data_IF_548917093798
#
_entry.id   IF_548917093798
#
_cell.length_a   1.000
_cell.length_b   1.000
_cell.length_c   1.000
_cell.angle_alpha   90.00
_cell.angle_beta   90.00
_cell.angle_gamma   90.00
#
_symmetry.space_group_name_H-M   'P 1'
#
loop_
_entity.id
_entity.type
_entity.pdbx_description
1 polymer ?
#
# COMPACT_ATOMS: atom_id res chain seq x y z
N UNK A 1 -15.35 -29.40 3.91
CA UNK A 1 -15.46 -28.08 3.41
C UNK A 1 -14.73 -27.70 2.69
N UNK A 2 -15.60 -26.41 1.68
CA UNK A 2 -14.39 -25.96 0.27
C UNK A 2 -14.17 -24.52 0.93
N UNK A 3 -12.51 -24.23 1.05
CA UNK A 3 -11.88 -23.46 0.91
C UNK A 3 -12.62 -22.18 0.25
N UNK A 4 -12.75 -20.89 0.61
CA UNK A 4 -13.09 -19.65 -0.02
C UNK A 4 -12.08 -19.79 -1.22
N UNK A 5 -12.48 -18.89 -2.31
CA UNK A 5 -12.03 -18.90 -3.39
C UNK A 5 -10.94 -17.62 -2.78
N UNK A 6 -10.97 -16.35 -2.28
CA UNK A 6 -10.16 -16.29 -2.14
C UNK A 6 -8.51 -16.56 -1.60
N UNK A 7 -8.99 -17.44 -0.63
CA UNK A 7 -7.47 -18.44 -0.41
C UNK A 7 -6.75 -19.11 -1.35
N UNK A 8 -8.27 -19.43 -2.04
CA UNK A 8 -7.19 -20.35 -3.00
C UNK A 8 -6.27 -19.84 -4.05
N UNK A 9 -7.06 -18.66 -4.56
CA UNK A 9 -6.39 -17.80 -5.32
C UNK A 9 -5.64 -16.80 -4.81
N UNK A 10 -5.20 -16.54 -3.65
CA UNK A 10 -4.30 -15.25 -2.84
C UNK A 10 -3.01 -15.54 -3.71
N UNK A 11 -2.14 -17.07 -4.14
CA UNK A 11 -0.76 -16.56 -4.81
C UNK A 11 -1.27 -16.02 -6.08
N UNK A 12 -2.01 -16.25 -6.81
CA UNK A 12 -2.54 -15.71 -8.06
C UNK A 12 -2.89 -14.36 -8.38
N UNK A 13 -3.62 -13.95 -7.63
CA UNK A 13 -3.83 -12.68 -7.33
C UNK A 13 -2.64 -11.71 -6.61
N UNK A 14 -2.34 -12.01 -6.03
CA UNK A 14 -0.83 -11.27 -5.28
C UNK A 14 -0.30 -11.30 -6.57
N UNK A 15 0.63 -12.19 -7.15
CA UNK A 15 1.08 -12.38 -8.48
C UNK A 15 1.09 -11.17 -9.40
N UNK A 16 -0.13 -11.10 -9.82
CA UNK A 16 -1.30 -10.17 -10.68
C UNK A 16 -0.95 -9.02 -10.27
N UNK A 17 -0.84 -8.54 -9.19
CA UNK A 17 -0.66 -7.05 -8.49
C UNK A 17 0.81 -6.86 -8.61
N UNK A 18 2.05 -7.78 -8.80
CA UNK A 18 3.36 -7.99 -8.58
C UNK A 18 3.73 -7.17 -10.27
N UNK A 19 3.21 -8.05 -10.97
CA UNK A 19 3.18 -8.03 -12.58
C UNK A 19 2.29 -6.78 -12.58
N UNK A 20 1.30 -6.40 -12.36
CA UNK A 20 0.99 -4.77 -12.91
C UNK A 20 1.80 -3.78 -12.33
N UNK A 21 1.98 -3.53 -11.48
CA UNK A 21 3.35 -3.11 -10.50
C UNK A 21 4.52 -2.76 -11.20
N UNK A 22 4.78 -3.97 -11.37
CA UNK A 22 6.46 -4.03 -12.69
C UNK A 22 5.93 -3.07 -13.56
N UNK A 23 4.42 -3.54 -14.50
CA UNK A 23 4.99 -2.89 -15.78
C UNK A 23 3.92 -1.35 -15.68
N UNK A 24 3.34 -1.44 -14.50
CA UNK A 24 2.80 0.55 -14.28
C UNK A 24 4.12 1.18 -14.40
N UNK A 25 5.09 0.43 -12.95
CA UNK A 25 6.67 1.39 -12.61
C UNK A 25 7.53 1.12 -13.71
N UNK A 26 7.63 0.81 -14.45
CA UNK A 26 8.47 0.12 -15.57
C UNK A 26 9.57 -0.45 -14.76
N UNK A 27 9.64 -1.24 -14.27
CA UNK A 27 10.57 -2.20 -12.91
C UNK A 27 10.69 -3.03 -13.64
N UNK A 28 12.19 -3.57 -13.84
CA UNK A 28 12.83 -4.94 -14.60
C UNK A 28 12.65 -5.99 -13.76
N UNK A 29 11.95 -6.64 -12.86
CA UNK A 29 11.84 -7.79 -12.29
C UNK A 29 10.57 -7.45 -11.20
N UNK A 30 9.34 -8.19 -11.09
CA UNK A 30 8.39 -8.24 -10.05
C UNK A 30 8.80 -8.42 -8.49
N UNK A 31 9.95 -8.87 -8.67
CA UNK A 31 11.21 -8.84 -7.04
C UNK A 31 11.24 -7.72 -6.78
N UNK A 32 11.46 -6.98 -7.56
CA UNK A 32 11.48 -4.85 -7.78
C UNK A 32 9.96 -4.40 -7.30
N UNK A 33 8.65 -5.36 -8.22
CA UNK A 33 7.72 -4.96 -7.68
C UNK A 33 7.17 -5.37 -6.46
N UNK A 34 8.17 -6.23 -5.61
CA UNK A 34 7.33 -6.57 -4.25
C UNK A 34 8.31 -5.72 -3.75
N UNK A 35 9.36 -5.09 -3.40
CA UNK A 35 10.11 -4.13 -2.51
C UNK A 35 9.27 -3.00 -2.54
N UNK A 36 9.31 -2.14 -3.87
CA UNK A 36 8.66 -1.07 -4.03
C UNK A 36 7.01 -1.04 -3.51
N UNK A 37 6.21 -1.99 -3.21
CA UNK A 37 4.94 -2.56 -2.84
C UNK A 37 5.05 -2.23 -1.33
N UNK A 38 6.21 -3.31 -0.78
CA UNK A 38 6.60 -2.97 0.39
C UNK A 38 6.66 -1.76 1.38
N UNK A 39 7.27 -0.98 0.14
CA UNK A 39 8.36 0.66 0.99
C UNK A 39 7.28 1.28 0.89
N UNK A 40 6.07 1.29 0.07
CA UNK A 40 4.94 2.06 0.32
C UNK A 40 3.97 1.99 1.22
N UNK A 41 3.47 1.08 1.05
CA UNK A 41 2.54 -0.01 2.22
C UNK A 41 2.98 0.22 3.15
N UNK A 42 4.55 0.04 4.22
CA UNK A 42 5.18 0.76 5.34
C UNK A 42 5.15 1.84 5.62
N UNK A 43 5.17 2.69 4.42
CA UNK A 43 5.22 4.22 4.54
C UNK A 43 4.01 4.78 4.62
N UNK A 44 3.08 4.27 4.61
CA UNK A 44 1.40 4.40 4.55
C UNK A 44 1.04 3.97 5.46
N UNK A 45 1.42 2.64 6.57
CA UNK A 45 1.22 1.72 7.78
C UNK A 45 1.97 2.92 8.75
N UNK A 46 2.76 3.19 8.49
CA UNK A 46 3.50 4.25 9.78
C UNK A 46 2.89 5.07 9.90
N UNK A 47 1.40 5.56 9.61
CA UNK A 47 0.29 6.77 9.80
C UNK A 47 -0.81 6.63 10.20
N UNK A 48 -1.06 5.15 10.47
CA UNK A 48 -2.27 4.56 11.10
C UNK A 48 -2.12 3.99 12.28
N UNK A 49 -3.19 4.54 13.07
CA UNK A 49 -2.76 3.35 14.37
C UNK A 49 -3.03 1.82 14.20
N UNK A 50 -2.94 1.34 15.46
CA UNK A 50 -3.19 -0.60 14.74
C UNK A 50 -4.60 -1.01 14.66
N UNK A 51 -5.63 0.03 15.37
CA UNK A 51 -6.61 -0.04 14.79
C UNK A 51 -7.25 0.33 13.56
N UNK A 52 -6.64 1.27 12.55
CA UNK A 52 -7.11 1.84 11.55
C UNK A 52 -6.16 1.12 10.57
N UNK A 53 -5.17 0.30 11.30
CA UNK A 53 -3.89 -0.89 10.19
C UNK A 53 -4.58 -1.58 9.83
N UNK A 54 -5.66 -2.61 10.80
CA UNK A 54 -6.15 -3.85 10.84
C UNK A 54 -7.65 -3.52 9.56
N UNK A 55 -7.98 -2.30 10.01
CA UNK A 55 -9.31 -2.05 9.10
C UNK A 55 -8.97 -1.92 7.77
N UNK A 56 -7.82 -1.22 7.73
CA UNK A 56 -6.93 -0.97 6.12
C UNK A 56 -6.49 -2.48 5.51
N UNK A 57 -6.16 -3.48 6.47
CA UNK A 57 -5.74 -4.72 6.20
C UNK A 57 -6.85 -5.34 4.94
N UNK A 58 -7.99 -5.53 6.54
CA UNK A 58 -9.70 -5.93 5.19
C UNK A 58 -9.99 -5.46 4.27
N UNK A 59 -9.70 -4.55 3.69
CA UNK A 59 -9.62 -4.10 2.05
C UNK A 59 -8.72 -4.75 1.28
N UNK A 60 -7.82 -5.35 1.86
CA UNK A 60 -6.64 -5.88 0.86
C UNK A 60 -6.63 -7.23 0.72
N UNK A 61 -6.30 -7.69 -0.80
CA UNK A 61 -6.70 -9.01 -0.91
C UNK A 61 -5.73 -9.89 -0.04
N UNK A 62 -5.57 -11.15 0.28
CA UNK A 62 -4.85 -12.03 0.81
C UNK A 62 -3.55 -11.96 0.88
N UNK A 63 -2.89 -11.92 -0.21
CA UNK A 63 -1.49 -11.61 -0.93
C UNK A 63 -0.85 -10.22 0.33
N UNK A 64 -1.87 -9.79 -0.14
CA UNK A 64 -1.56 -8.15 -0.17
C UNK A 64 -1.39 -7.24 1.33
N UNK A 65 -2.41 -7.61 2.08
CA UNK A 65 -3.01 -8.40 3.27
C UNK A 65 -1.29 -8.77 4.05
N UNK A 66 -1.42 -10.32 4.05
CA UNK A 66 -0.13 -10.09 4.58
C UNK A 66 0.71 -9.75 4.45
N UNK A 67 1.75 -9.02 3.30
CA UNK A 67 2.43 -7.81 3.16
C UNK A 67 2.71 -6.75 3.86
N UNK A 68 1.04 -6.36 3.95
CA UNK A 68 0.91 -5.15 4.79
C UNK A 68 1.44 -5.30 5.93
N UNK A 69 0.77 -6.38 7.03
CA UNK A 69 0.82 -6.50 8.60
C UNK A 69 2.54 -7.33 8.87
N UNK A 70 2.92 -7.37 7.67
CA UNK A 70 4.59 -8.52 7.83
C UNK A 70 5.55 -7.17 8.73
N UNK A 71 6.16 -7.74 9.58
CA UNK A 71 6.91 -7.44 10.42
C UNK A 71 6.13 -5.87 10.75
N UNK A 72 4.83 -5.66 11.68
CA UNK A 72 4.79 -4.40 12.20
C UNK A 72 5.18 -4.56 13.93
N UNK A 73 5.60 -3.60 13.39
CA UNK A 73 5.90 -2.89 15.45
C UNK A 73 4.95 -1.81 15.83
N UNK A 74 4.09 -2.64 16.60
CA UNK A 74 2.83 -1.50 16.61
C UNK A 74 3.37 -0.68 18.45
N UNK A 75 4.63 -1.22 18.52
CA UNK A 75 5.31 -0.12 19.60
C UNK A 75 5.69 1.17 19.65
N UNK A 76 5.97 1.64 18.10
CA UNK A 76 6.33 2.49 17.25
C UNK A 76 5.37 3.66 17.41
N UNK A 77 5.47 4.87 17.69
CA UNK A 77 4.98 6.20 17.45
C UNK A 77 3.85 6.05 15.78
N UNK A 78 2.84 6.43 16.32
CA UNK A 78 2.09 7.41 14.72
C UNK A 78 2.71 8.21 14.13
N UNK A 79 3.31 8.36 12.92
CA UNK A 79 4.07 9.91 12.03
C UNK A 79 2.85 10.35 11.48
N UNK A 80 2.98 11.92 11.08
CA UNK A 80 2.06 12.48 10.78
C UNK A 80 1.95 12.19 9.34
N UNK A 81 0.89 12.25 8.28
CA UNK A 81 1.01 12.64 7.24
C UNK A 81 2.12 14.05 6.92
N UNK A 82 3.45 13.69 6.60
CA UNK A 82 4.27 14.46 6.10
C UNK A 82 4.02 15.22 4.43
N UNK A 83 4.81 16.05 4.00
CA UNK A 83 4.95 16.55 2.65
C UNK A 83 5.42 15.13 2.06
N UNK A 84 4.86 15.05 0.58
CA UNK A 84 4.44 14.10 -0.29
C UNK A 84 5.99 13.53 -0.65
N UNK A 85 7.34 14.90 -0.91
CA UNK A 85 8.89 14.13 -0.92
C UNK A 85 9.44 13.67 0.45
N UNK A 86 9.06 14.04 1.62
CA UNK A 86 9.32 13.52 2.98
C UNK A 86 9.11 11.94 3.38
N UNK A 87 7.49 11.34 2.59
CA UNK A 87 6.78 10.42 2.23
C UNK A 87 8.21 9.54 1.50
N UNK A 88 8.09 10.13 0.07
CA UNK A 88 9.04 9.71 -0.75
C UNK A 88 10.81 9.04 -0.68
N UNK A 89 11.07 10.11 0.36
CA UNK A 89 12.00 9.87 0.64
C UNK A 89 12.23 8.34 1.73
N UNK A 90 11.42 8.33 2.85
CA UNK A 90 11.18 7.54 3.58
C UNK A 90 10.87 6.19 2.38
N UNK A 91 10.05 6.31 1.38
CA UNK A 91 9.88 4.73 0.84
C UNK A 91 11.63 4.49 0.23
N UNK A 92 12.06 5.52 -0.29
CA UNK A 92 13.51 5.54 -0.46
C UNK A 92 14.69 5.10 0.04
N UNK A 93 14.81 4.84 1.45
CA UNK A 93 15.37 4.59 2.39
C UNK A 93 15.64 2.95 3.09
N UNK A 94 14.11 3.00 2.18
CA UNK A 94 13.64 1.38 2.89
C UNK A 94 14.50 0.23 2.14
N UNK A 95 15.42 -0.07 2.80
CA UNK A 95 16.37 -1.27 2.33
C UNK A 95 17.26 -0.64 1.02
N UNK A 96 17.56 0.63 1.96
CA UNK A 96 18.78 1.42 0.63
C UNK A 96 19.67 0.70 -0.52
N UNK A 97 20.19 -0.74 0.04
CA UNK A 97 20.72 -1.18 -0.91
C UNK A 97 19.99 -2.45 -1.85
N UNK A 98 18.63 -2.16 -1.49
CA UNK A 98 18.32 -3.21 -2.34
C UNK A 98 16.53 -2.84 -2.61
N UNK A 99 16.69 -1.56 -1.98
CA UNK A 99 15.49 -0.65 -2.91
C UNK A 99 15.53 -0.14 -4.10
N UNK A 100 14.76 -0.17 -5.34
CA UNK A 100 15.19 0.23 -6.57
C UNK A 100 13.72 1.00 -7.15
N UNK A 101 13.16 1.43 -5.93
CA UNK A 101 11.50 2.28 -6.12
C UNK A 101 12.03 3.54 -7.18
N UNK A 102 10.97 3.61 -8.33
CA UNK A 102 11.02 4.65 -8.59
C UNK A 102 10.93 6.33 -8.38
N UNK A 103 11.06 7.81 -8.77
CA UNK A 103 10.50 8.75 -7.91
C UNK A 103 9.31 8.79 -7.85
N UNK A 104 8.30 7.88 -8.73
CA UNK A 104 6.77 7.89 -8.64
C UNK A 104 6.40 6.90 -7.49
N UNK A 105 6.92 6.41 -6.89
CA UNK A 105 6.40 4.81 -6.50
C UNK A 105 5.16 4.80 -5.71
N UNK A 106 5.06 5.76 -5.26
CA UNK A 106 3.80 5.97 -4.15
C UNK A 106 2.63 6.20 -5.25
N UNK A 107 2.71 6.74 -6.49
CA UNK A 107 1.62 7.09 -7.34
C UNK A 107 1.30 5.56 -8.13
N UNK A 108 2.59 4.78 -8.59
CA UNK A 108 2.42 3.79 -8.84
C UNK A 108 1.47 2.55 -8.40
N UNK A 109 1.98 2.74 -7.09
CA UNK A 109 1.56 1.79 -5.73
C UNK A 109 0.00 1.99 -5.62
N UNK A 110 -0.05 3.37 -5.39
CA UNK A 110 -1.46 3.63 -4.87
C UNK A 110 -2.51 3.50 -6.45
N UNK A 111 -2.32 3.90 -7.56
CA UNK A 111 -2.74 3.22 -8.67
C UNK A 111 -3.25 2.07 -9.29
N UNK A 112 -2.17 0.66 -8.70
CA UNK A 112 -1.98 -0.09 -9.25
C UNK A 112 -3.56 -0.84 -7.73
N UNK A 113 -3.31 -0.51 -6.60
CA UNK A 113 -3.93 -1.21 -5.73
C UNK A 113 -5.34 -0.62 -5.57
N UNK A 114 -5.43 0.60 -6.04
CA UNK A 114 -7.03 0.88 -6.10
C UNK A 114 -7.74 -0.21 -7.17
N UNK A 115 -6.75 -0.39 -8.30
CA UNK A 115 -7.36 -1.46 -9.42
C UNK A 115 -8.21 -2.83 -8.39
N UNK A 116 -7.26 -3.06 -7.73
CA UNK A 116 -7.53 -4.68 -6.60
C UNK A 116 -8.54 -4.43 -5.70
N UNK A 117 -8.52 -3.28 -5.32
CA UNK A 117 -9.87 -2.78 -4.21
C UNK A 117 -10.95 -2.45 -4.77
N UNK A 118 -12.00 -2.61 -3.49
CA UNK A 118 -13.25 -2.09 -3.38
C UNK A 118 -13.04 -0.13 -3.43
N UNK A 119 -13.44 0.34 -4.14
CA UNK A 119 -12.92 1.76 -4.47
C UNK A 119 -13.89 2.73 -3.04
N UNK A 120 -14.65 2.17 -3.29
CA UNK A 120 -15.94 2.88 -2.20
C UNK A 120 -15.11 2.41 -1.15
N UNK A 121 -15.42 1.05 -0.44
CA UNK A 121 -15.21 1.28 0.82
C UNK A 121 -13.35 1.74 1.17
N UNK A 122 -12.36 1.56 0.18
CA UNK A 122 -11.41 2.32 0.49
C UNK A 122 -11.55 3.84 0.87
N UNK A 123 -12.20 4.43 -0.30
CA UNK A 123 -12.64 6.08 -0.05
C UNK A 123 -13.65 6.16 1.03
N UNK A 124 -13.88 5.08 1.77
CA UNK A 124 -15.02 5.97 2.90
C UNK A 124 -14.10 5.79 3.83
N UNK A 125 -13.07 4.05 3.82
CA UNK A 125 -12.03 4.02 4.94
C UNK A 125 -10.93 5.44 5.19
N UNK A 126 -10.54 5.93 4.46
CA UNK A 126 -9.81 7.16 4.50
C UNK A 126 -10.48 8.07 5.04
N UNK A 127 -11.44 8.65 4.47
CA UNK A 127 -12.10 9.80 4.92
C UNK A 127 -12.26 9.46 6.66
N UNK A 128 -12.70 8.66 6.89
CA UNK A 128 -12.98 8.16 8.56
C UNK A 128 -11.20 8.71 8.69
N UNK A 129 -10.06 8.45 8.23
CA UNK A 129 -8.67 8.33 8.81
C UNK A 129 -8.55 9.63 8.58
N UNK A 130 -7.95 10.66 7.41
CA UNK A 130 -7.95 12.04 7.59
C UNK A 130 -8.09 12.41 5.88
N UNK A 131 -8.16 13.56 5.72
CA UNK A 131 -7.70 14.70 4.61
C UNK A 131 -6.44 14.12 3.84
N UNK A 132 -5.58 13.94 4.95
CA UNK A 132 -4.21 13.53 3.99
C UNK A 132 -3.86 12.21 3.80
N UNK A 133 -4.44 11.09 4.51
CA UNK A 133 -5.11 10.01 4.28
C UNK A 133 -5.66 9.50 2.42
N UNK A 134 -6.60 10.43 2.04
CA UNK A 134 -7.12 10.30 0.90
C UNK A 134 -6.18 10.98 0.08
N UNK A 135 -5.48 12.09 0.23
CA UNK A 135 -4.49 12.73 -0.78
C UNK A 135 -2.87 11.57 -1.03
N UNK A 136 -2.85 10.88 0.17
CA UNK A 136 -1.85 9.92 -0.05
C UNK A 136 -2.31 8.52 -1.06
N UNK A 137 -3.45 8.74 -1.35
CA UNK A 137 -4.21 7.63 -2.24
C UNK A 137 -5.14 8.02 -3.14
N UNK A 138 -4.56 9.54 -3.66
CA UNK A 138 -4.85 10.12 -4.83
C UNK A 138 -6.33 10.55 -4.70
N UNK A 139 -7.39 10.23 -3.96
CA UNK A 139 -8.65 10.80 -3.82
C UNK A 139 -8.49 12.26 -4.30
N UNK A 140 -9.27 12.90 -5.17
CA UNK A 140 -9.65 14.36 -4.98
C UNK A 140 -10.40 14.68 -3.33
N UNK A 141 -9.87 15.66 -2.60
CA UNK A 141 -10.47 16.51 -1.04
C UNK A 141 -11.19 17.21 -1.89
N UNK A 142 -12.48 16.72 -1.71
CA UNK A 142 -14.01 18.02 -2.28
C UNK A 142 -13.72 19.13 -1.24
N UNK A 143 -13.40 20.33 -1.84
CA UNK A 143 -13.75 21.44 -1.20
C UNK A 143 -15.29 21.68 -1.09
N UNK A 144 -15.45 21.36 0.57
CA UNK A 144 -16.71 22.07 0.94
C UNK A 144 -16.71 24.06 1.21
#
# INVERSE_FOLDING_TARGET
MTVPEEYRQASRDFEAILVELRDQAMLGTTHRAYTTLEAVLRVFRCRLTVTQGLAFADLLSVGARALFVSHWDCHQPVLPFGPPQEMMAEVMALRHNHNLSTPGAIEDVVTVLRRHMDEVALKDFLESVSPEALSFWRFDIRAE
#
